data_IF_183290748805
#
_entry.id   IF_183290748805
#
_cell.length_a   1.000
_cell.length_b   1.000
_cell.length_c   1.000
_cell.angle_alpha   90.00
_cell.angle_beta   90.00
_cell.angle_gamma   90.00
#
_symmetry.space_group_name_H-M   'P 1'
#
loop_
_entity.id
_entity.type
_entity.pdbx_description
1 polymer ?
#
# COMPACT_ATOMS: atom_id res chain seq x y z
N UNK A 1 -25.43 -0.16 -57.59
CA UNK A 1 -24.13 -1.01 -57.67
C UNK A 1 -23.20 -0.47 -57.16
N UNK A 2 -23.18 -1.52 -56.03
CA UNK A 2 -22.50 -1.96 -54.93
C UNK A 2 -21.54 -0.89 -54.56
N UNK A 3 -22.08 -0.82 -52.75
CA UNK A 3 -21.41 -1.52 -51.57
C UNK A 3 -19.98 -0.79 -51.37
N UNK A 4 -20.31 -1.28 -49.39
CA UNK A 4 -19.21 -1.99 -48.45
C UNK A 4 -18.78 -0.17 -48.11
N UNK A 5 -19.00 -0.10 -46.70
CA UNK A 5 -18.17 0.90 -45.93
C UNK A 5 -18.12 0.63 -44.67
N UNK A 6 -17.32 -0.53 -44.12
CA UNK A 6 -17.06 -1.29 -43.06
C UNK A 6 -17.75 -1.08 -41.63
N UNK A 7 -18.40 -1.75 -41.22
CA UNK A 7 -18.81 -1.93 -39.49
C UNK A 7 -17.54 -2.22 -38.61
N UNK A 8 -17.88 -1.44 -37.90
CA UNK A 8 -16.38 -1.39 -36.51
C UNK A 8 -16.89 -2.43 -36.14
N UNK A 9 -16.32 -3.34 -36.09
CA UNK A 9 -16.11 -4.63 -34.90
C UNK A 9 -15.57 -4.11 -33.61
N UNK A 10 -15.88 -3.42 -32.67
CA UNK A 10 -15.80 -3.23 -30.80
C UNK A 10 -15.15 -4.79 -30.73
N UNK A 11 -14.10 -5.28 -30.74
CA UNK A 11 -14.04 -6.65 -30.22
C UNK A 11 -14.01 -6.62 -28.38
N UNK A 12 -15.42 -7.36 -28.46
CA UNK A 12 -15.98 -7.79 -26.67
C UNK A 12 -14.51 -8.80 -26.52
N UNK A 13 -13.26 -8.57 -25.42
CA UNK A 13 -12.87 -9.15 -24.96
C UNK A 13 -13.11 -9.51 -23.90
N UNK A 14 -14.18 -10.87 -23.76
CA UNK A 14 -14.51 -11.58 -22.81
C UNK A 14 -13.71 -12.44 -21.68
N UNK A 15 -12.93 -11.53 -20.55
CA UNK A 15 -11.92 -12.50 -20.03
C UNK A 15 -12.87 -13.19 -18.83
N UNK A 16 -12.96 -14.87 -19.66
CA UNK A 16 -13.86 -15.73 -18.32
C UNK A 16 -12.63 -15.53 -17.47
N UNK A 17 -12.76 -15.16 -16.26
CA UNK A 17 -11.94 -15.26 -14.71
C UNK A 17 -12.59 -16.86 -14.35
N UNK A 18 -12.22 -17.80 -14.60
CA UNK A 18 -12.18 -19.21 -13.60
C UNK A 18 -11.68 -19.29 -12.31
N UNK A 19 -12.19 -19.02 -11.54
CA UNK A 19 -11.74 -18.97 -10.36
C UNK A 19 -11.98 -20.07 -9.59
N UNK A 20 -11.24 -20.75 -10.10
CA UNK A 20 -11.44 -22.58 -9.39
C UNK A 20 -11.48 -22.18 -7.63
N UNK A 21 -12.30 -22.41 -7.24
CA UNK A 21 -12.76 -22.26 -5.64
C UNK A 21 -12.21 -24.06 -5.16
N UNK A 22 -10.82 -24.00 -5.25
CA UNK A 22 -10.46 -24.84 -4.11
C UNK A 22 -11.21 -24.81 -2.23
N UNK A 23 -12.12 -25.34 -1.89
CA UNK A 23 -12.17 -25.50 -0.56
C UNK A 23 -11.51 -24.60 0.20
N UNK A 24 -11.93 -23.45 -0.10
CA UNK A 24 -11.64 -22.24 1.36
C UNK A 24 -11.40 -23.10 2.50
N UNK A 25 -10.27 -23.46 3.90
CA UNK A 25 -10.69 -23.88 5.12
C UNK A 25 -11.45 -22.96 5.86
N UNK A 26 -12.44 -23.59 6.13
CA UNK A 26 -13.66 -22.36 7.36
C UNK A 26 -12.96 -22.25 8.46
N UNK A 27 -12.29 -21.12 8.51
CA UNK A 27 -11.47 -20.34 9.60
C UNK A 27 -11.11 -18.83 9.15
N UNK A 28 -11.48 -17.80 10.06
CA UNK A 28 -10.75 -16.82 10.36
C UNK A 28 -9.90 -17.38 11.03
N UNK A 29 -8.65 -17.53 10.34
CA UNK A 29 -7.21 -17.63 10.38
C UNK A 29 -6.90 -16.19 11.08
N UNK A 30 -6.76 -16.02 12.52
CA UNK A 30 -6.34 -15.25 13.10
C UNK A 30 -4.59 -15.24 13.10
N UNK A 31 -3.86 -14.34 12.78
CA UNK A 31 -2.65 -14.31 12.28
C UNK A 31 -2.14 -14.52 13.88
N UNK A 32 -1.72 -16.40 13.74
CA UNK A 32 -0.70 -16.57 14.82
C UNK A 32 0.38 -15.67 15.34
N UNK A 33 0.47 -15.39 16.90
CA UNK A 33 1.62 -14.00 16.97
C UNK A 33 3.19 -14.34 16.84
N UNK A 34 3.21 -16.10 16.52
CA UNK A 34 4.55 -16.74 16.41
C UNK A 34 4.88 -17.47 15.19
N UNK A 35 3.19 -17.19 13.75
CA UNK A 35 3.60 -17.79 12.76
C UNK A 35 4.93 -16.72 12.33
N UNK A 36 6.03 -17.70 11.19
CA UNK A 36 7.10 -17.26 10.44
C UNK A 36 6.28 -15.99 9.39
N UNK A 37 7.49 -14.79 9.47
CA UNK A 37 6.63 -14.00 8.14
C UNK A 37 6.68 -14.54 7.25
N UNK A 38 5.87 -14.11 6.11
CA UNK A 38 5.94 -14.84 4.80
C UNK A 38 7.32 -14.83 3.58
N UNK A 39 7.52 -15.66 3.12
CA UNK A 39 8.97 -15.85 2.55
C UNK A 39 9.39 -14.39 2.05
N UNK A 40 9.81 -13.50 2.08
CA UNK A 40 9.97 -12.64 1.74
C UNK A 40 9.74 -10.91 1.73
N UNK A 41 8.56 -11.31 3.07
CA UNK A 41 7.71 -10.02 3.72
C UNK A 41 9.09 -9.38 4.35
N UNK A 42 8.83 -8.00 4.34
CA UNK A 42 10.02 -6.78 4.68
C UNK A 42 9.30 -7.09 6.36
N UNK A 43 10.28 -6.91 6.85
CA UNK A 43 10.13 -6.26 8.33
C UNK A 43 9.79 -5.12 8.58
N UNK A 44 8.82 -4.41 9.37
CA UNK A 44 8.23 -3.46 9.65
C UNK A 44 8.18 -2.88 10.84
N UNK A 45 8.73 -2.32 11.71
CA UNK A 45 8.67 -1.45 12.76
C UNK A 45 8.02 -0.06 13.18
N UNK A 46 7.52 0.14 14.09
CA UNK A 46 6.76 1.45 14.06
C UNK A 46 7.10 2.02 15.56
N UNK A 47 7.94 3.40 15.50
CA UNK A 47 8.25 4.10 16.95
C UNK A 47 7.26 5.27 16.61
N UNK A 48 5.90 5.54 17.84
CA UNK A 48 4.94 6.57 17.81
C UNK A 48 5.64 6.80 19.56
N UNK A 49 5.42 8.22 19.24
CA UNK A 49 6.19 9.49 20.07
C UNK A 49 5.34 10.91 20.25
N UNK A 50 4.66 11.25 21.48
CA UNK A 50 4.02 12.14 21.56
C UNK A 50 4.88 13.11 21.67
N UNK A 51 5.62 13.87 20.59
CA UNK A 51 6.20 15.45 20.22
C UNK A 51 5.27 16.80 20.97
N UNK A 52 4.42 16.67 20.74
CA UNK A 52 3.83 18.15 21.42
C UNK A 52 2.80 17.81 21.83
N UNK A 53 2.43 17.63 23.15
CA UNK A 53 1.06 16.99 24.14
C UNK A 53 -0.05 18.14 24.08
N UNK A 54 -0.08 19.41 23.94
CA UNK A 54 -0.64 20.53 23.45
C UNK A 54 -1.46 20.92 22.42
N UNK A 55 -0.09 20.17 21.23
CA UNK A 55 -0.86 20.34 19.62
C UNK A 55 -1.10 19.18 19.11
N UNK A 56 -1.08 18.12 20.19
CA UNK A 56 -1.80 17.04 19.47
C UNK A 56 -1.10 16.30 18.69
N UNK A 57 0.43 16.70 18.62
CA UNK A 57 1.18 15.76 17.66
C UNK A 57 1.78 14.65 18.00
N UNK A 58 2.03 13.56 17.48
CA UNK A 58 2.87 12.51 17.48
C UNK A 58 3.61 12.21 16.11
N UNK A 59 5.29 11.93 16.50
CA UNK A 59 6.16 11.66 15.39
C UNK A 59 5.70 10.15 15.29
N UNK A 60 5.65 9.89 14.13
CA UNK A 60 5.49 8.50 13.57
C UNK A 60 6.54 7.97 12.70
N UNK A 61 7.44 6.86 13.50
CA UNK A 61 8.70 6.56 12.25
C UNK A 61 8.49 5.29 12.34
N UNK A 62 8.43 4.63 10.84
CA UNK A 62 8.30 3.74 10.26
C UNK A 62 9.77 3.02 9.93
N UNK A 63 10.30 1.79 10.06
CA UNK A 63 11.43 1.52 9.38
C UNK A 63 10.70 0.17 8.68
N UNK A 64 11.81 -0.24 7.69
CA UNK A 64 11.10 -0.91 7.04
C UNK A 64 12.52 -2.14 6.60
N UNK A 65 12.68 -2.79 7.17
CA UNK A 65 14.04 -4.26 7.07
C UNK A 65 13.94 -5.02 5.58
N UNK A 66 14.58 -5.30 4.73
CA UNK A 66 14.67 -6.75 3.78
C UNK A 66 13.63 -6.21 2.77
N UNK A 67 13.40 -4.98 1.95
CA UNK A 67 13.01 -4.84 0.57
C UNK A 67 13.87 -4.20 -0.21
N UNK A 68 13.78 -5.44 -1.54
CA UNK A 68 14.80 -5.28 -2.42
C UNK A 68 14.47 -4.54 -3.95
N UNK A 69 12.81 -4.10 -3.64
CA UNK A 69 12.08 -3.51 -4.86
C UNK A 69 13.02 -2.23 -4.74
N UNK A 70 12.98 -1.11 -5.99
CA UNK A 70 13.15 -0.39 -6.39
C UNK A 70 12.35 0.85 -5.77
N UNK A 71 11.06 0.55 -5.84
CA UNK A 71 9.84 1.57 -5.26
C UNK A 71 9.33 0.55 -3.84
N UNK A 72 9.18 1.30 -3.04
CA UNK A 72 7.63 0.90 -2.23
C UNK A 72 6.45 1.72 -2.09
N UNK A 73 5.33 1.27 -1.99
CA UNK A 73 4.31 1.74 -2.04
C UNK A 73 3.64 1.61 -0.70
N UNK A 74 3.47 2.85 -0.36
CA UNK A 74 2.62 2.84 0.84
C UNK A 74 0.82 3.54 0.94
N UNK A 75 0.29 3.02 1.75
CA UNK A 75 -0.95 3.18 2.28
C UNK A 75 -1.61 3.34 3.09
N UNK A 76 -2.17 5.25 3.50
CA UNK A 76 -3.16 4.92 4.66
C UNK A 76 -4.28 4.24 4.23
N UNK A 77 -5.00 3.46 5.56
CA UNK A 77 -6.51 2.66 5.38
C UNK A 77 -7.46 4.29 5.38
N UNK A 78 -8.11 3.99 4.71
CA UNK A 78 -8.98 5.31 4.24
C UNK A 78 -10.39 5.04 5.27
N UNK A 79 -10.60 3.89 6.14
CA UNK A 79 -11.62 3.56 7.06
C UNK A 79 -11.33 2.93 8.02
N UNK A 80 -12.11 2.82 9.23
CA UNK A 80 -11.81 2.23 10.66
C UNK A 80 -13.37 1.22 10.92
N UNK A 81 -13.02 1.13 11.75
CA UNK A 81 -14.39 -0.30 12.41
C UNK A 81 -15.52 -0.01 12.66
N UNK A 82 -15.86 1.54 11.96
CA UNK A 82 -17.36 2.60 12.05
C UNK A 82 -18.00 1.69 10.38
N UNK A 83 -17.25 1.15 9.73
CA UNK A 83 -17.30 1.26 8.59
C UNK A 83 -17.55 2.48 7.58
N UNK A 84 -17.01 3.31 8.34
CA UNK A 84 -17.16 5.04 7.33
C UNK A 84 -15.38 5.12 6.33
N UNK A 85 -15.73 6.05 5.60
CA UNK A 85 -14.66 6.73 4.58
C UNK A 85 -14.30 7.82 5.65
N UNK A 86 -12.95 7.80 6.02
CA UNK A 86 -12.75 8.95 6.92
C UNK A 86 -11.43 9.07 5.88
N UNK A 87 -11.26 10.64 5.95
CA UNK A 87 -9.63 10.96 5.47
C UNK A 87 -9.00 11.36 6.58
N UNK A 88 -8.18 9.97 7.12
CA UNK A 88 -7.25 10.83 8.01
C UNK A 88 -5.67 10.88 7.41
N UNK A 89 -5.33 11.42 6.18
CA UNK A 89 -4.61 11.90 5.57
C UNK A 89 -4.74 13.53 6.17
N UNK A 90 -5.61 14.11 5.85
CA UNK A 90 -5.60 15.45 6.74
C UNK A 90 -4.89 15.85 8.03
N UNK A 91 -4.76 14.88 8.50
CA UNK A 91 -3.85 15.07 10.08
C UNK A 91 -2.71 14.71 9.56
N UNK A 92 -2.41 14.43 8.40
CA UNK A 92 -0.60 13.99 8.58
C UNK A 92 0.00 15.14 8.27
N UNK A 93 0.99 15.60 8.85
CA UNK A 93 1.39 17.40 8.30
C UNK A 93 2.63 16.92 7.38
N UNK A 94 3.46 15.69 7.45
CA UNK A 94 4.64 15.73 6.63
C UNK A 94 4.77 14.29 6.68
N UNK A 95 5.29 13.98 5.60
CA UNK A 95 5.78 12.53 5.44
C UNK A 95 6.82 12.47 4.19
N UNK A 96 8.25 11.97 5.16
CA UNK A 96 9.38 11.76 4.27
C UNK A 96 10.25 10.58 4.54
N UNK A 97 10.69 10.15 3.63
CA UNK A 97 11.44 8.96 4.03
C UNK A 97 13.02 9.16 3.73
N UNK A 98 13.92 8.51 4.37
CA UNK A 98 15.35 8.00 3.82
C UNK A 98 15.96 6.90 3.75
N UNK A 99 17.06 6.65 3.22
CA UNK A 99 17.71 5.53 3.28
C UNK A 99 18.53 5.30 4.63
N UNK A 100 19.12 4.21 4.84
CA UNK A 100 19.44 3.94 5.63
C UNK A 100 20.92 4.39 6.40
N UNK A 101 21.39 5.14 5.11
CA UNK A 101 22.46 6.09 5.27
C UNK A 101 22.71 7.64 5.73
N UNK A 102 20.82 7.61 6.04
CA UNK A 102 20.58 9.15 6.17
C UNK A 102 20.40 9.86 4.88
N UNK A 103 20.31 9.53 3.38
CA UNK A 103 19.99 10.04 2.18
C UNK A 103 18.57 10.01 2.33
N UNK A 104 17.82 11.41 1.99
CA UNK A 104 16.49 11.59 1.77
C UNK A 104 16.06 10.61 0.12
N UNK A 105 14.92 10.13 0.48
CA UNK A 105 14.11 9.52 -0.75
C UNK A 105 13.08 10.12 -1.24
N UNK A 106 13.13 9.87 -2.58
CA UNK A 106 12.30 10.99 -3.17
C UNK A 106 10.41 10.00 -3.16
N UNK A 107 9.87 10.72 -2.78
CA UNK A 107 8.25 10.30 -1.84
C UNK A 107 7.15 11.22 -3.00
N UNK A 108 6.31 10.27 -3.61
CA UNK A 108 5.79 10.93 -4.54
C UNK A 108 4.33 9.97 -4.01
N UNK A 109 2.78 11.36 -3.73
CA UNK A 109 1.51 11.02 -3.68
C UNK A 109 0.87 10.07 -4.64
N UNK A 110 0.98 9.26 -5.00
CA UNK A 110 0.25 8.55 -6.23
C UNK A 110 -1.39 8.15 -6.08
N UNK A 111 -2.25 8.83 -4.96
CA UNK A 111 -3.47 8.82 -4.57
C UNK A 111 -3.84 9.85 -3.53
N UNK A 112 -5.36 9.36 -3.34
CA UNK A 112 -6.09 10.05 -2.13
C UNK A 112 -4.78 9.97 -0.18
N UNK A 113 -4.61 8.53 -0.47
CA UNK A 113 -4.20 7.92 0.55
C UNK A 113 -2.97 7.07 0.60
N UNK A 114 -2.52 7.25 -0.82
CA UNK A 114 -1.44 6.37 -1.10
C UNK A 114 -0.22 7.04 -1.53
N UNK A 115 1.09 6.59 -1.39
CA UNK A 115 2.19 7.18 -1.71
C UNK A 115 3.29 6.12 -2.65
N UNK A 116 4.56 6.11 -3.16
CA UNK A 116 5.24 5.91 -4.11
C UNK A 116 6.76 6.31 -3.53
N UNK A 117 7.76 5.69 -3.00
CA UNK A 117 8.68 6.17 -2.16
C UNK A 117 10.14 5.60 -3.66
N UNK A 118 10.90 6.14 -4.24
CA UNK A 118 12.04 5.77 -4.64
C UNK A 118 13.28 5.21 -3.85
N UNK A 119 13.21 3.80 -3.87
CA UNK A 119 14.41 3.41 -2.80
C UNK A 119 15.62 2.59 -3.68
N UNK A 120 15.63 2.57 -4.38
CA UNK A 120 16.54 2.21 -5.50
C UNK A 120 17.09 1.00 -5.34
N UNK A 121 16.39 -0.02 -4.62
CA UNK A 121 16.61 -0.98 -3.71
C UNK A 121 17.43 -1.31 -2.82
N UNK A 122 17.76 0.31 -1.98
CA UNK A 122 18.02 0.05 -0.88
C UNK A 122 16.81 0.18 -0.02
N UNK A 123 16.70 -0.71 1.23
CA UNK A 123 15.63 -0.61 2.56
C UNK A 123 16.49 -1.41 3.69
#
# INVERSE_FOLDING_TARGET
MLARTSRLYAARIAALLVIAAGPMPPGISQARPDAPPWPGSPRIAYSVRLEDRSGHVCRVEMSIDGSAHPYLDLALPAWNNLYQLRDFVRNLRSLSASAPGGEALAVRQTGSHTWRIATGGVT
#
